data_IF_349478459411
#
_entry.id   IF_349478459411
#
_cell.length_a   1.000
_cell.length_b   1.000
_cell.length_c   1.000
_cell.angle_alpha   90.00
_cell.angle_beta   90.00
_cell.angle_gamma   90.00
#
_symmetry.space_group_name_H-M   'P 1'
#
loop_
_entity.id
_entity.type
_entity.pdbx_description
1 polymer ?
#
# COMPACT_ATOMS: atom_id res chain seq x y z
N UNK A 1 -54.01 -48.14 14.65
CA UNK A 1 -53.16 -49.19 13.66
C UNK A 1 -53.70 -48.60 12.32
N UNK A 2 -52.70 -48.39 11.07
CA UNK A 2 -51.61 -49.14 11.11
C UNK A 2 -51.55 -49.26 9.55
N UNK A 3 -49.87 -49.61 9.06
CA UNK A 3 -49.86 -49.57 7.85
C UNK A 3 -49.57 -48.79 6.75
N UNK A 4 -48.66 -48.06 6.16
CA UNK A 4 -47.12 -48.92 5.98
C UNK A 4 -46.88 -47.88 4.58
N UNK A 5 -46.09 -47.51 4.68
CA UNK A 5 -44.36 -48.20 4.25
C UNK A 5 -44.45 -47.96 2.36
N UNK A 6 -43.07 -46.74 1.93
CA UNK A 6 -42.65 -46.85 0.53
C UNK A 6 -41.39 -46.38 0.42
N UNK A 7 -40.45 -47.24 0.68
CA UNK A 7 -38.88 -47.11 0.04
C UNK A 7 -39.34 -46.44 -1.40
N UNK A 8 -38.28 -45.46 -1.77
CA UNK A 8 -37.67 -45.15 -3.00
C UNK A 8 -36.68 -44.28 -3.00
N UNK A 9 -35.67 -45.04 -3.63
CA UNK A 9 -34.43 -44.90 -4.13
C UNK A 9 -33.07 -43.76 -3.67
N UNK A 10 -32.41 -44.42 -3.58
CA UNK A 10 -31.03 -43.80 -3.73
C UNK A 10 -30.64 -43.35 -5.19
N UNK A 11 -29.76 -42.19 -4.88
CA UNK A 11 -28.52 -41.64 -6.36
C UNK A 11 -27.72 -40.92 -5.78
N UNK A 12 -26.48 -41.70 -6.08
CA UNK A 12 -25.29 -41.00 -6.43
C UNK A 12 -24.34 -39.77 -5.52
N UNK A 13 -23.55 -40.28 -4.57
CA UNK A 13 -22.26 -40.30 -5.35
C UNK A 13 -21.69 -38.80 -5.53
N UNK A 14 -20.70 -38.59 -4.38
CA UNK A 14 -19.40 -37.18 -5.01
C UNK A 14 -19.12 -37.38 -3.48
N UNK A 15 -17.76 -37.81 -3.45
CA UNK A 15 -16.39 -37.57 -2.81
C UNK A 15 -15.98 -36.12 -3.32
N UNK A 16 -15.96 -34.85 -1.87
CA UNK A 16 -15.35 -34.12 -2.53
C UNK A 16 -15.00 -33.63 -1.27
N UNK A 17 -13.30 -33.74 -0.76
CA UNK A 17 -12.85 -33.28 -0.19
C UNK A 17 -12.31 -31.73 -0.73
N UNK A 18 -12.19 -30.84 0.33
CA UNK A 18 -12.44 -29.29 0.26
C UNK A 18 -11.81 -28.89 1.26
N UNK A 19 -10.63 -28.92 2.12
CA UNK A 19 -10.22 -28.01 2.95
C UNK A 19 -10.04 -26.65 1.89
N UNK A 20 -11.23 -25.42 2.31
CA UNK A 20 -11.25 -24.25 2.33
C UNK A 20 -11.56 -23.20 3.53
N UNK A 21 -10.86 -23.14 4.27
CA UNK A 21 -9.30 -22.30 4.51
C UNK A 21 -9.23 -20.78 4.19
N UNK A 22 -8.65 -20.09 5.57
CA UNK A 22 -8.19 -18.42 5.19
C UNK A 22 -9.28 -17.42 5.30
N UNK A 23 -10.40 -17.43 6.31
CA UNK A 23 -10.51 -15.66 6.73
C UNK A 23 -9.66 -15.18 6.20
N UNK A 24 -8.85 -14.42 5.05
CA UNK A 24 -7.75 -13.62 4.74
C UNK A 24 -8.36 -11.91 3.89
N UNK A 25 -8.70 -11.34 4.46
CA UNK A 25 -9.15 -10.37 4.05
C UNK A 25 -8.35 -9.93 3.23
N UNK A 26 -8.40 -9.53 1.77
CA UNK A 26 -8.51 -8.36 1.16
C UNK A 26 -7.04 -7.63 0.91
N UNK A 27 -6.22 -8.32 1.48
CA UNK A 27 -4.17 -7.43 0.76
C UNK A 27 -4.57 -7.60 -0.76
N UNK A 28 -5.30 -6.72 -1.67
CA UNK A 28 -4.66 -7.09 -3.01
C UNK A 28 -3.30 -6.13 -2.97
N UNK A 29 -2.21 -7.36 -2.92
CA UNK A 29 -1.09 -7.21 -3.51
C UNK A 29 -1.08 -6.60 -4.67
N UNK A 30 -1.44 -5.36 -4.88
CA UNK A 30 -1.32 -4.99 -5.95
C UNK A 30 0.56 -4.99 -6.25
N UNK A 31 0.86 -5.52 -7.10
CA UNK A 31 2.04 -5.18 -7.77
C UNK A 31 2.62 -4.05 -8.70
N UNK A 32 3.48 -4.40 -8.17
CA UNK A 32 4.47 -2.89 -8.64
C UNK A 32 3.80 -1.90 -9.78
N UNK A 33 3.44 -0.87 -9.65
CA UNK A 33 2.68 -0.10 -10.31
C UNK A 33 2.81 0.10 -11.94
N UNK A 34 2.05 -0.03 -12.89
CA UNK A 34 2.28 0.17 -14.23
C UNK A 34 3.03 1.37 -14.49
N UNK A 35 3.30 2.76 -13.88
CA UNK A 35 4.05 3.37 -13.79
C UNK A 35 4.28 3.99 -12.51
N UNK A 36 5.63 4.52 -12.12
CA UNK A 36 5.78 5.42 -11.02
C UNK A 36 6.23 6.92 -11.26
N UNK A 37 5.93 7.65 -10.20
CA UNK A 37 6.31 9.03 -10.61
C UNK A 37 7.42 9.47 -8.95
N UNK A 38 7.95 10.60 -9.58
CA UNK A 38 8.57 11.23 -8.59
C UNK A 38 7.93 12.18 -7.25
N UNK A 39 8.25 11.08 -6.35
CA UNK A 39 7.77 11.63 -5.26
C UNK A 39 8.69 12.71 -3.60
N UNK A 40 9.80 12.09 -3.19
CA UNK A 40 10.60 13.09 -3.08
C UNK A 40 11.93 12.40 -2.79
N UNK A 41 13.05 13.13 -2.29
CA UNK A 41 14.43 13.41 -2.31
C UNK A 41 14.64 12.55 -0.77
N UNK A 42 15.75 11.79 -0.40
CA UNK A 42 16.17 11.58 0.92
C UNK A 42 16.63 12.59 1.11
N UNK A 43 16.51 12.72 2.98
CA UNK A 43 17.34 13.98 3.39
C UNK A 43 18.53 13.64 4.22
N UNK A 44 17.68 12.09 5.25
CA UNK A 44 18.27 12.18 6.52
C UNK A 44 17.70 10.65 7.08
N UNK A 45 18.05 9.54 7.60
CA UNK A 45 17.97 8.54 8.47
C UNK A 45 17.21 9.26 9.91
N UNK A 46 16.11 8.74 10.48
CA UNK A 46 15.96 8.86 11.83
C UNK A 46 14.97 7.73 12.39
N UNK A 47 15.72 7.07 13.36
CA UNK A 47 15.04 6.32 13.92
C UNK A 47 14.55 5.05 13.63
N UNK A 48 15.30 4.81 12.44
CA UNK A 48 14.91 4.26 11.08
C UNK A 48 13.99 4.35 10.23
N UNK A 49 13.50 5.18 10.23
CA UNK A 49 12.73 5.58 8.79
C UNK A 49 13.35 6.58 7.97
N UNK A 50 13.10 6.80 6.97
CA UNK A 50 13.83 7.92 6.08
C UNK A 50 12.68 9.45 6.05
N UNK A 51 13.28 10.13 6.10
CA UNK A 51 12.48 11.84 6.06
C UNK A 51 13.29 12.18 4.68
N UNK A 52 12.22 12.61 3.86
CA UNK A 52 12.45 12.92 2.43
C UNK A 52 11.55 14.64 2.28
N UNK A 53 12.43 15.11 1.57
CA UNK A 53 11.79 16.35 1.20
C UNK A 53 10.25 16.06 -0.27
N UNK A 54 9.31 16.98 -0.10
CA UNK A 54 8.45 16.41 -1.19
C UNK A 54 8.93 17.22 -2.39
N UNK A 55 9.50 16.93 -3.36
CA UNK A 55 9.34 17.19 -4.97
C UNK A 55 8.19 16.95 -5.53
N UNK A 56 7.13 16.39 -5.56
CA UNK A 56 5.82 16.48 -5.92
C UNK A 56 4.41 17.70 -5.33
N UNK A 57 3.91 18.16 -6.59
CA UNK A 57 2.75 19.13 -6.33
C UNK A 57 1.50 18.60 -5.30
N UNK A 58 1.37 17.04 -5.49
CA UNK A 58 0.41 16.68 -4.75
C UNK A 58 0.74 15.84 -3.60
N UNK A 59 -0.07 15.68 -2.39
CA UNK A 59 0.34 15.30 -1.23
C UNK A 59 -0.01 13.70 -1.22
N UNK A 60 0.93 12.75 -0.82
CA UNK A 60 0.88 10.92 -1.00
C UNK A 60 -0.20 10.41 0.05
N UNK A 61 -1.04 9.69 0.03
CA UNK A 61 -1.76 8.71 0.55
C UNK A 61 -0.75 7.95 2.03
N UNK A 62 -0.96 8.67 3.24
CA UNK A 62 -1.26 7.37 4.13
C UNK A 62 -0.75 5.89 4.08
N UNK A 63 0.19 5.51 4.29
CA UNK A 63 0.33 3.82 4.12
C UNK A 63 0.97 3.60 2.82
N UNK A 64 0.44 4.60 2.12
CA UNK A 64 1.36 4.39 0.35
C UNK A 64 2.64 3.82 -0.01
N UNK A 65 2.41 2.97 -0.92
CA UNK A 65 4.09 2.00 -1.20
C UNK A 65 5.13 2.72 -1.61
N UNK A 66 6.08 3.21 -1.27
CA UNK A 66 7.17 3.97 -2.12
C UNK A 66 8.32 2.79 -2.66
N UNK A 67 8.47 3.32 -4.23
CA UNK A 67 9.50 2.28 -5.19
C UNK A 67 11.05 3.41 -5.06
N UNK A 68 11.74 2.32 -5.52
CA UNK A 68 12.64 2.73 -6.26
C UNK A 68 12.08 3.11 -7.99
N UNK A 69 13.04 4.26 -8.81
CA UNK A 69 12.52 4.16 -10.20
C UNK A 69 12.78 2.61 -10.59
N UNK A 70 12.92 2.07 -10.84
CA UNK A 70 13.07 0.29 -11.07
C UNK A 70 11.80 -0.15 -10.23
N UNK A 71 11.07 0.27 -9.69
CA UNK A 71 10.02 0.17 -9.52
C UNK A 71 10.15 -1.14 -8.10
N UNK A 72 11.06 -0.90 -7.32
CA UNK A 72 11.63 -1.97 -6.58
C UNK A 72 11.18 -1.24 -5.22
N UNK A 73 9.76 -2.10 -4.24
CA UNK A 73 9.16 -1.69 -3.48
C UNK A 73 10.10 -1.27 -2.28
N UNK A 74 10.34 -0.13 -1.65
CA UNK A 74 11.35 -0.22 -0.56
C UNK A 74 10.54 0.14 1.00
N UNK A 75 9.16 -0.15 0.82
CA UNK A 75 8.60 0.91 1.94
C UNK A 75 7.27 1.79 1.73
N UNK A 76 7.17 2.69 2.76
CA UNK A 76 5.54 2.87 2.74
C UNK A 76 5.89 4.32 3.65
N UNK A 77 4.69 5.33 2.85
CA UNK A 77 4.24 6.69 3.86
C UNK A 77 4.06 6.66 4.89
N UNK A 78 4.49 6.80 6.34
CA UNK A 78 4.15 6.89 7.56
C UNK A 78 3.60 8.21 7.61
N UNK A 79 4.47 8.72 7.99
CA UNK A 79 4.44 11.03 8.46
C UNK A 79 4.22 11.56 7.44
N UNK A 80 3.30 12.74 7.28
CA UNK A 80 3.47 13.73 6.07
C UNK A 80 3.32 14.77 7.59
N UNK A 81 4.19 16.17 7.36
CA UNK A 81 4.43 16.98 7.67
C UNK A 81 5.09 18.00 7.18
N UNK A 82 5.80 19.15 7.72
CA UNK A 82 6.12 20.44 7.04
C UNK A 82 4.95 21.39 6.66
N UNK A 83 5.19 23.04 6.59
CA UNK A 83 4.52 23.61 5.74
C UNK A 83 3.89 23.06 4.60
N UNK A 84 2.80 23.91 4.10
CA UNK A 84 2.40 23.70 2.72
C UNK A 84 3.21 23.77 1.71
N UNK A 85 4.10 24.85 1.60
CA UNK A 85 5.17 25.23 0.57
C UNK A 85 6.39 24.20 0.51
N UNK A 86 6.38 23.04 1.58
CA UNK A 86 7.82 22.39 1.68
C UNK A 86 7.39 21.78 2.58
N UNK A 87 6.69 20.52 1.90
CA UNK A 87 6.04 19.28 2.32
C UNK A 87 7.12 18.38 2.80
N UNK A 88 7.35 17.81 3.44
CA UNK A 88 8.14 16.65 4.49
C UNK A 88 7.20 15.22 4.57
N UNK A 89 8.17 14.50 4.32
CA UNK A 89 6.96 12.87 4.91
C UNK A 89 8.10 11.71 5.01
N UNK A 90 7.91 10.67 5.90
CA UNK A 90 8.55 9.40 6.22
C UNK A 90 8.30 8.67 5.62
N UNK A 91 9.30 8.10 5.43
CA UNK A 91 9.23 6.60 4.64
C UNK A 91 9.57 5.52 5.89
N UNK A 92 8.71 4.54 6.19
CA UNK A 92 8.64 3.15 6.76
C UNK A 92 9.64 2.69 6.24
N UNK A 93 10.66 1.67 6.12
CA UNK A 93 11.27 0.55 5.09
C UNK A 93 10.53 -0.93 5.18
N UNK A 94 10.72 -1.22 4.82
CA UNK A 94 10.38 -2.70 5.10
C UNK A 94 11.25 -3.59 5.60
N UNK A 95 11.28 -4.78 5.45
CA UNK A 95 12.06 -6.14 5.81
C UNK A 95 12.95 -5.77 4.84
N UNK A 96 14.49 -6.00 5.07
CA UNK A 96 15.75 -6.14 4.59
C UNK A 96 16.06 -4.79 3.72
N UNK A 97 15.66 -3.26 4.09
CA UNK A 97 15.43 -2.35 3.65
C UNK A 97 16.20 -1.40 4.47
N UNK A 98 16.90 -0.77 4.63
CA UNK A 98 18.08 0.39 6.01
C UNK A 98 17.81 1.61 5.68
N UNK A 99 17.40 2.73 6.29
CA UNK A 99 17.41 3.87 6.10
C UNK A 99 18.65 4.67 5.66
N UNK A 100 19.58 3.96 6.50
CA UNK A 100 21.00 4.62 6.38
C UNK A 100 21.76 3.81 5.05
N UNK A 101 20.89 3.14 4.43
CA UNK A 101 21.72 3.08 3.09
C UNK A 101 21.72 4.11 2.31
N UNK A 102 20.69 4.41 2.24
CA UNK A 102 20.58 6.25 1.03
C UNK A 102 21.19 7.43 1.34
N UNK A 103 21.08 8.41 0.54
CA UNK A 103 22.50 9.48 0.44
C UNK A 103 21.76 10.56 -0.03
N UNK A 104 21.98 11.53 0.59
CA UNK A 104 20.79 12.98 0.30
C UNK A 104 21.13 13.34 -1.24
N UNK A 105 19.56 13.90 -1.70
CA UNK A 105 19.53 13.45 -3.00
C UNK A 105 18.68 12.11 -3.79
N UNK A 106 19.01 10.91 -3.04
CA UNK A 106 18.51 9.49 -3.84
C UNK A 106 16.86 9.71 -4.50
N UNK A 107 16.24 9.47 -4.91
CA UNK A 107 14.57 9.44 -5.45
C UNK A 107 13.95 8.60 -4.91
N UNK A 108 12.76 9.00 -4.36
CA UNK A 108 11.89 7.88 -4.44
C UNK A 108 10.45 7.99 -4.90
N UNK A 109 9.94 7.15 -5.50
CA UNK A 109 8.74 7.22 -6.83
C UNK A 109 7.75 6.83 -5.77
N UNK A 110 6.38 6.97 -6.25
CA UNK A 110 4.93 6.29 -5.67
C UNK A 110 4.03 6.79 -6.85
N UNK A 111 3.02 5.40 -6.71
CA UNK A 111 1.64 5.16 -7.89
C UNK A 111 1.08 6.54 -8.08
N UNK A 112 0.57 6.54 -9.14
CA UNK A 112 -0.10 7.53 -9.54
C UNK A 112 -1.38 7.71 -9.03
N UNK A 113 -2.27 6.91 -8.71
CA UNK A 113 -3.17 6.68 -7.74
C UNK A 113 -3.43 6.60 -6.36
N UNK A 114 -1.89 6.99 -5.78
CA UNK A 114 -1.95 7.15 -4.21
C UNK A 114 -1.59 8.53 -4.07
N UNK A 115 -2.38 9.19 -4.96
CA UNK A 115 -2.00 11.06 -4.68
C UNK A 115 -2.99 11.79 -4.29
N UNK A 116 -3.22 12.84 -3.42
CA UNK A 116 -4.23 13.65 -3.24
C UNK A 116 -3.99 15.45 -3.47
N UNK A 117 -4.67 16.02 -4.38
CA UNK A 117 -4.54 16.94 -5.01
C UNK A 117 -4.46 18.00 -3.59
N UNK A 118 -3.51 19.03 -3.58
CA UNK A 118 -3.27 19.46 -2.43
C UNK A 118 -4.47 20.51 -2.10
N UNK A 119 -5.46 21.05 -2.77
CA UNK A 119 -6.77 21.59 -2.59
C UNK A 119 -7.35 21.18 -1.93
N UNK A 120 -7.55 19.84 -1.37
CA UNK A 120 -8.09 18.79 -0.29
C UNK A 120 -7.93 19.75 0.85
N UNK A 121 -6.95 20.11 1.19
CA UNK A 121 -6.06 20.38 1.84
C UNK A 121 -5.93 21.88 2.45
N UNK A 122 -6.53 22.35 1.56
CA UNK A 122 -7.18 24.11 1.59
C UNK A 122 -8.31 24.41 2.16
N UNK A 123 -8.71 25.41 2.76
CA UNK A 123 -10.26 26.18 2.61
C UNK A 123 -10.87 26.02 1.26
N UNK A 124 -11.89 25.61 1.27
CA UNK A 124 -12.69 25.95 0.29
C UNK A 124 -13.15 27.38 0.06
N UNK A 125 -13.24 28.10 -0.92
CA UNK A 125 -14.06 29.33 -1.74
C UNK A 125 -14.91 29.73 -1.22
N UNK A 126 -15.40 30.70 -0.40
CA UNK A 126 -17.37 31.02 0.29
C UNK A 126 -17.54 31.14 -1.13
#
# INVERSE_FOLDING_TARGET
GGRGGFDRGGRGGGFRGGARGGRGGFQQSYGPPDQVYEMGSFMHATEGEMVCESINTKIPYFNAPIYLENKTPIGKVDEILGPLNQVFFTIKPQEGIQATSFKNGDKFYIGGDKLLPLEKFLPKPK
#
